data_IF_567851814525
#
_entry.id   IF_567851814525
#
_cell.length_a   1.000
_cell.length_b   1.000
_cell.length_c   1.000
_cell.angle_alpha   90.00
_cell.angle_beta   90.00
_cell.angle_gamma   90.00
#
_symmetry.space_group_name_H-M   'P 1'
#
loop_
_entity.id
_entity.type
_entity.pdbx_description
1 polymer ?
#
# COMPACT_ATOMS: atom_id res chain seq x y z
N UNK A 1 -38.52 16.28 50.33
CA UNK A 1 -37.94 15.36 49.27
C UNK A 1 -36.96 15.07 48.99
N UNK A 2 -36.50 13.76 48.68
CA UNK A 2 -35.51 13.01 48.88
C UNK A 2 -34.92 12.80 47.48
N UNK A 3 -34.02 13.43 47.34
CA UNK A 3 -33.72 13.77 45.84
C UNK A 3 -32.32 12.61 45.16
N UNK A 4 -32.12 11.71 46.58
CA UNK A 4 -31.04 10.70 46.85
C UNK A 4 -30.91 9.44 45.73
N UNK A 5 -32.01 9.08 45.11
CA UNK A 5 -31.16 8.10 44.11
C UNK A 5 -31.19 8.09 42.96
N UNK A 6 -31.28 9.47 42.41
CA UNK A 6 -30.92 10.07 40.62
C UNK A 6 -29.68 10.06 40.37
N UNK A 7 -28.75 10.57 41.79
CA UNK A 7 -26.90 10.36 41.53
C UNK A 7 -26.60 9.11 41.67
N UNK A 8 -26.82 7.98 42.12
CA UNK A 8 -26.38 7.09 42.31
C UNK A 8 -26.59 5.81 41.08
N UNK A 9 -27.53 6.47 40.42
CA UNK A 9 -27.97 5.78 39.02
C UNK A 9 -26.71 6.41 38.16
N UNK A 10 -26.71 7.52 37.87
CA UNK A 10 -26.02 8.33 36.83
C UNK A 10 -24.33 7.96 36.97
N UNK A 11 -23.63 7.51 38.74
CA UNK A 11 -22.41 7.34 38.59
C UNK A 11 -21.94 5.84 38.48
N UNK A 12 -22.99 4.76 38.77
CA UNK A 12 -23.24 3.30 37.91
C UNK A 12 -22.96 2.91 36.79
N UNK A 13 -23.69 4.32 35.88
CA UNK A 13 -23.37 3.85 34.39
C UNK A 13 -22.47 4.37 34.00
N UNK A 14 -21.93 5.34 34.47
CA UNK A 14 -20.31 6.20 34.16
C UNK A 14 -19.25 5.13 34.02
N UNK A 15 -19.60 4.42 35.63
CA UNK A 15 -18.11 3.74 35.96
C UNK A 15 -18.37 2.44 34.98
N UNK A 16 -19.64 2.07 34.30
CA UNK A 16 -19.69 0.68 33.75
C UNK A 16 -19.19 1.25 32.27
N UNK A 17 -19.45 2.46 31.98
CA UNK A 17 -18.85 2.67 30.34
C UNK A 17 -17.53 3.29 30.36
N UNK A 18 -17.03 3.47 31.53
CA UNK A 18 -15.37 3.60 31.89
C UNK A 18 -14.51 2.38 31.71
N UNK A 19 -15.11 1.56 32.00
CA UNK A 19 -14.79 -0.17 32.30
C UNK A 19 -14.48 -0.65 31.04
N UNK A 20 -15.71 -0.73 30.42
CA UNK A 20 -15.65 -1.02 28.82
C UNK A 20 -14.41 -0.10 27.92
N UNK A 21 -14.33 0.92 28.30
CA UNK A 21 -13.50 1.62 27.30
C UNK A 21 -12.12 1.05 27.89
N UNK A 22 -11.94 1.06 29.11
CA UNK A 22 -10.34 0.15 29.27
C UNK A 22 -9.92 -1.16 28.79
N UNK A 23 -11.05 -1.66 28.43
CA UNK A 23 -10.72 -3.25 27.62
C UNK A 23 -10.43 -3.56 26.10
N UNK A 24 -10.32 -2.24 25.35
CA UNK A 24 -10.02 -2.42 23.98
C UNK A 24 -8.35 -1.68 24.18
N UNK A 25 -7.54 -3.17 24.30
CA UNK A 25 -6.24 -2.46 23.87
C UNK A 25 -6.55 -2.08 22.34
N UNK A 26 -5.95 -0.82 21.97
CA UNK A 26 -5.29 -0.61 20.77
C UNK A 26 -3.98 -1.43 20.66
N UNK A 27 -4.39 -2.24 20.11
CA UNK A 27 -2.71 -3.10 19.74
C UNK A 27 -2.36 -2.26 19.28
N UNK A 28 -0.81 -1.86 19.60
CA UNK A 28 0.06 -0.94 19.15
C UNK A 28 0.05 -2.40 18.19
N UNK A 29 0.12 -1.73 16.54
CA UNK A 29 0.92 -2.72 15.50
C UNK A 29 2.65 -2.51 15.51
N UNK A 30 3.18 -3.04 16.51
CA UNK A 30 4.41 -3.53 16.71
C UNK A 30 4.80 -3.57 15.09
N UNK A 31 6.24 -3.07 14.72
CA UNK A 31 6.63 -2.81 13.11
C UNK A 31 6.00 -4.79 12.83
N UNK A 32 5.60 -4.83 12.34
CA UNK A 32 5.24 -5.98 11.13
C UNK A 32 6.73 -6.91 11.24
N UNK A 33 6.76 -8.08 12.14
CA UNK A 33 7.76 -9.01 11.53
C UNK A 33 7.63 -9.12 10.12
N UNK A 34 9.06 -9.25 9.58
CA UNK A 34 9.13 -9.60 8.09
C UNK A 34 8.36 -10.82 7.99
N UNK A 35 7.48 -11.35 6.94
CA UNK A 35 7.08 -12.31 6.67
C UNK A 35 7.63 -13.78 6.31
N UNK A 36 7.12 -14.90 7.34
CA UNK A 36 7.64 -15.92 7.15
C UNK A 36 7.82 -16.60 5.48
N UNK A 37 8.45 -16.70 5.01
CA UNK A 37 8.56 -16.74 3.80
C UNK A 37 8.19 -18.29 3.55
N UNK A 38 6.63 -18.30 2.79
CA UNK A 38 6.16 -19.70 2.31
C UNK A 38 7.56 -20.82 1.56
N UNK A 39 7.31 -21.98 2.24
CA UNK A 39 8.17 -22.76 1.61
C UNK A 39 8.25 -23.15 -0.31
N UNK A 40 8.78 -22.47 -1.01
CA UNK A 40 8.69 -23.02 -2.15
C UNK A 40 9.08 -21.91 -3.34
N UNK A 41 8.85 -20.42 -2.75
CA UNK A 41 8.20 -19.29 -3.86
C UNK A 41 9.86 -18.54 -3.67
N UNK A 42 10.99 -18.60 -3.08
CA UNK A 42 11.50 -17.50 -2.73
C UNK A 42 13.67 -18.49 -3.85
N UNK A 43 13.00 -19.52 -4.08
CA UNK A 43 14.66 -19.90 -4.41
C UNK A 43 15.71 -19.10 -5.72
N UNK A 44 14.68 -18.45 -6.21
CA UNK A 44 15.59 -17.45 -7.33
C UNK A 44 15.05 -16.22 -7.67
N UNK A 45 15.41 -15.37 -6.22
CA UNK A 45 15.00 -13.57 -6.38
C UNK A 45 16.66 -13.05 -6.54
N UNK A 46 16.78 -12.22 -8.05
CA UNK A 46 17.92 -11.34 -8.25
C UNK A 46 17.56 -9.94 -7.50
N UNK A 47 18.55 -9.20 -7.06
CA UNK A 47 18.40 -7.99 -6.49
C UNK A 47 19.08 -7.21 -7.45
N UNK A 48 18.89 -6.03 -7.60
CA UNK A 48 20.19 -4.92 -8.20
C UNK A 48 19.70 -3.84 -7.79
N UNK A 49 20.99 -3.03 -7.02
CA UNK A 49 20.15 -1.47 -6.57
C UNK A 49 21.39 -0.53 -7.38
N UNK A 50 22.50 -1.20 -7.99
CA UNK A 50 23.24 -0.06 -9.04
C UNK A 50 23.86 -0.96 -9.93
N UNK A 51 24.56 -0.12 -11.03
CA UNK A 51 24.75 -0.87 -12.43
C UNK A 51 24.86 -0.54 -13.86
N UNK A 52 25.28 -1.08 -14.52
CA UNK A 52 24.54 -1.01 -16.08
C UNK A 52 23.16 -1.62 -16.14
N UNK A 53 21.70 -0.99 -16.80
CA UNK A 53 21.24 -1.47 -17.12
C UNK A 53 20.93 -1.76 -18.63
N UNK A 54 19.97 -2.76 -18.61
CA UNK A 54 19.75 -2.96 -20.42
C UNK A 54 18.46 -2.24 -20.42
N UNK A 55 18.09 -1.90 -21.79
CA UNK A 55 17.86 -0.90 -22.22
C UNK A 55 15.72 -1.16 -21.41
N UNK A 56 15.39 -2.17 -21.17
CA UNK A 56 14.12 -2.49 -20.98
C UNK A 56 14.00 -1.81 -19.42
N UNK A 57 15.33 -2.30 -18.76
CA UNK A 57 15.15 -1.98 -17.20
C UNK A 57 15.12 -0.66 -17.42
N UNK A 58 15.84 0.24 -18.29
CA UNK A 58 15.87 1.59 -18.29
C UNK A 58 14.93 2.50 -18.65
N UNK A 59 14.42 2.29 -19.91
CA UNK A 59 12.67 2.50 -19.86
C UNK A 59 11.76 2.36 -19.41
N UNK A 60 11.72 1.19 -18.14
CA UNK A 60 10.55 0.62 -17.13
C UNK A 60 11.25 1.47 -15.98
N UNK A 61 12.15 1.93 -15.51
CA UNK A 61 13.01 2.94 -14.21
C UNK A 61 12.74 4.10 -14.78
N UNK A 62 12.97 4.82 -15.61
CA UNK A 62 12.11 6.06 -16.18
C UNK A 62 10.62 6.31 -15.52
N UNK A 63 9.99 5.44 -16.41
CA UNK A 63 8.74 5.38 -15.80
C UNK A 63 8.58 5.39 -14.50
N UNK A 64 8.71 4.47 -14.06
CA UNK A 64 8.93 4.50 -12.50
C UNK A 64 9.19 5.93 -11.69
N UNK A 65 10.01 6.58 -12.04
CA UNK A 65 11.00 7.52 -11.90
C UNK A 65 9.89 9.09 -12.12
N UNK A 66 9.65 8.80 -12.85
CA UNK A 66 7.93 10.03 -13.61
C UNK A 66 7.56 9.77 -12.65
N UNK A 67 6.35 8.79 -12.63
CA UNK A 67 5.13 8.23 -11.77
C UNK A 67 5.43 8.41 -10.51
N UNK A 68 6.20 8.26 -9.77
CA UNK A 68 6.73 8.48 -8.40
C UNK A 68 6.93 10.27 -8.34
N UNK A 69 7.65 11.45 -9.07
CA UNK A 69 7.30 12.25 -9.39
C UNK A 69 5.91 12.39 -9.14
N UNK A 70 5.15 12.42 -9.76
CA UNK A 70 3.68 12.77 -9.83
C UNK A 70 3.18 12.30 -8.37
N UNK A 71 2.83 11.31 -8.42
CA UNK A 71 2.39 10.82 -6.89
C UNK A 71 3.10 11.47 -5.92
N UNK A 72 4.39 12.11 -5.43
CA UNK A 72 4.61 12.71 -4.73
C UNK A 72 4.08 13.90 -4.90
N UNK A 73 4.63 14.56 -5.75
CA UNK A 73 3.32 16.07 -6.49
C UNK A 73 2.31 16.21 -5.83
N UNK A 74 1.60 14.78 -5.56
CA UNK A 74 0.00 14.88 -5.67
C UNK A 74 0.11 15.13 -4.08
N UNK A 75 0.61 13.99 -3.43
CA UNK A 75 0.83 13.88 -2.06
C UNK A 75 1.11 14.88 -1.06
N UNK A 76 2.26 15.88 -1.38
CA UNK A 76 2.88 16.93 -1.23
C UNK A 76 1.43 17.82 -1.76
N UNK A 77 1.29 18.28 -2.64
CA UNK A 77 -0.67 19.17 -2.48
C UNK A 77 -1.33 19.14 -1.90
N UNK A 78 -1.83 17.84 -1.45
CA UNK A 78 -2.61 17.31 -0.37
C UNK A 78 -2.32 18.41 1.22
N UNK A 79 -1.13 18.22 1.43
CA UNK A 79 -0.59 18.84 2.22
C UNK A 79 -0.42 20.32 2.48
N UNK A 80 -0.23 20.91 1.05
CA UNK A 80 0.18 22.38 0.99
C UNK A 80 -1.19 23.34 1.40
N UNK A 81 -1.94 22.49 0.44
CA UNK A 81 -3.84 23.07 0.43
C UNK A 81 -4.10 22.56 1.68
N UNK A 82 -3.93 21.92 2.58
CA UNK A 82 -4.84 21.43 3.85
C UNK A 82 -5.86 20.59 3.79
N UNK A 83 -6.05 19.97 2.59
CA UNK A 83 -6.79 19.06 2.34
C UNK A 83 -6.74 17.49 3.45
N UNK A 84 -5.41 17.13 3.33
CA UNK A 84 -4.76 16.63 4.71
C UNK A 84 -3.40 17.17 5.08
N UNK A 85 -4.00 16.75 6.31
CA UNK A 85 -2.51 17.29 7.10
C UNK A 85 -1.32 16.06 7.07
N UNK A 86 0.11 16.46 7.26
CA UNK A 86 0.86 15.41 7.41
C UNK A 86 0.92 14.69 8.03
N UNK A 87 0.53 14.50 8.93
CA UNK A 87 -0.05 13.51 9.73
C UNK A 87 -0.66 12.21 9.17
N UNK A 88 -1.97 12.65 8.61
CA UNK A 88 -2.58 11.71 7.83
C UNK A 88 -2.09 11.14 6.52
N UNK A 89 -1.39 12.08 5.98
CA UNK A 89 -0.54 11.68 4.71
C UNK A 89 0.59 10.42 5.30
N UNK A 90 0.89 10.92 6.19
CA UNK A 90 1.79 9.61 6.86
C UNK A 90 1.60 8.60 7.95
N UNK A 91 0.11 8.72 8.21
CA UNK A 91 -0.64 7.27 9.11
C UNK A 91 -0.07 6.21 8.30
N UNK A 92 0.08 5.30 10.17
CA UNK A 92 0.31 3.84 9.37
C UNK A 92 -0.81 3.57 10.22
N UNK A 93 -2.12 4.01 10.49
CA UNK A 93 -3.17 3.09 10.98
C UNK A 93 -4.75 2.77 9.97
N UNK A 94 -4.38 1.38 9.67
CA UNK A 94 -5.45 0.91 8.57
C UNK A 94 -6.25 0.28 9.35
N UNK A 95 -7.48 0.27 8.74
CA UNK A 95 -8.58 -0.28 9.34
C UNK A 95 -9.45 -1.30 8.05
N UNK A 96 -9.55 -2.28 8.96
CA UNK A 96 -10.48 -3.56 8.21
C UNK A 96 -11.70 -3.12 7.61
N UNK A 97 -12.08 -2.84 6.24
CA UNK A 97 -13.29 -2.74 5.76
C UNK A 97 -14.44 -3.53 5.58
N UNK A 98 -15.38 -3.10 5.71
CA UNK A 98 -16.73 -4.32 6.37
C UNK A 98 -17.41 -3.86 5.26
N UNK A 99 -17.89 -4.85 4.69
CA UNK A 99 -17.76 -6.22 4.90
C UNK A 99 -16.60 -6.95 4.65
N UNK A 100 -16.24 -7.90 5.50
CA UNK A 100 -14.87 -8.56 5.77
C UNK A 100 -14.72 -8.79 4.29
N UNK A 101 -13.43 -8.56 3.36
CA UNK A 101 -13.22 -9.53 2.08
C UNK A 101 -11.97 -10.18 2.08
N UNK A 102 -11.74 -11.75 0.94
CA UNK A 102 -10.72 -12.54 0.95
C UNK A 102 -10.15 -12.35 -0.53
N UNK A 103 -8.90 -11.66 -0.53
CA UNK A 103 -8.24 -10.94 0.23
C UNK A 103 -9.01 -9.75 0.85
N UNK A 104 -8.20 -9.40 2.56
CA UNK A 104 -8.43 -8.14 3.47
C UNK A 104 -8.07 -7.11 2.74
N UNK A 105 -9.33 -5.96 2.84
CA UNK A 105 -8.61 -5.12 2.62
C UNK A 105 -8.99 -3.98 3.79
N UNK A 106 -8.35 -3.27 3.60
CA UNK A 106 -8.48 -1.94 4.49
C UNK A 106 -8.57 -0.53 3.83
N UNK A 107 -8.41 0.08 4.76
CA UNK A 107 -8.96 1.90 4.62
C UNK A 107 -7.67 2.61 5.87
N UNK A 108 -7.30 3.95 5.04
CA UNK A 108 -6.42 5.17 6.30
C UNK A 108 -7.28 6.35 6.05
N UNK A 109 -6.20 7.49 6.43
CA UNK A 109 -6.91 8.35 6.68
C UNK A 109 -6.73 9.29 5.13
N UNK A 110 -5.62 8.85 4.54
CA UNK A 110 -5.65 9.52 3.04
C UNK A 110 -6.50 8.78 1.51
N UNK A 111 -6.88 8.13 2.14
CA UNK A 111 -7.99 7.16 1.26
C UNK A 111 -9.02 8.40 0.04
N UNK A 112 -9.12 8.98 0.96
CA UNK A 112 -10.37 9.50 0.17
C UNK A 112 -9.91 10.51 -0.91
N UNK A 113 -8.87 11.00 -0.94
CA UNK A 113 -7.67 11.88 -1.27
C UNK A 113 -7.23 10.97 -2.74
N UNK A 114 -6.55 10.06 -2.15
CA UNK A 114 -5.60 9.07 -3.00
C UNK A 114 -6.53 8.22 -4.20
N UNK A 115 -7.48 7.89 -3.63
CA UNK A 115 -8.45 7.54 -4.78
C UNK A 115 -9.04 8.30 -5.91
N UNK A 116 -8.68 9.69 -5.96
CA UNK A 116 -9.37 10.57 -6.78
C UNK A 116 -8.03 11.46 -7.76
N UNK A 117 -7.25 11.08 -6.92
CA UNK A 117 -5.74 11.82 -7.50
C UNK A 117 -4.46 10.47 -7.63
N UNK A 118 -4.75 9.25 -7.35
CA UNK A 118 -3.60 8.68 -7.81
C UNK A 118 -3.79 7.56 -9.31
N UNK A 119 -5.02 7.23 -9.30
CA UNK A 119 -5.51 6.20 -10.38
C UNK A 119 -5.12 6.78 -12.15
N UNK A 120 -5.27 7.94 -12.20
CA UNK A 120 -5.12 8.79 -13.59
C UNK A 120 -3.51 8.83 -13.65
N UNK A 121 -2.74 9.02 -12.76
CA UNK A 121 -1.42 9.05 -12.69
C UNK A 121 -1.29 7.71 -12.70
N UNK A 122 -1.46 6.51 -12.24
CA UNK A 122 -0.75 4.89 -12.35
C UNK A 122 -1.51 4.55 -13.98
N UNK A 123 -2.91 4.34 -14.24
CA UNK A 123 -3.49 4.33 -15.32
C UNK A 123 -2.72 4.96 -16.47
N UNK A 124 -2.43 6.22 -16.16
CA UNK A 124 -1.77 7.06 -17.57
C UNK A 124 -0.59 6.80 -18.05
N UNK A 125 0.21 6.29 -16.99
CA UNK A 125 1.75 5.64 -17.36
C UNK A 125 1.86 4.09 -17.65
N UNK A 126 0.54 3.38 -17.70
CA UNK A 126 0.15 1.75 -17.44
C UNK A 126 -0.17 1.92 -19.36
N UNK A 127 -0.62 2.96 -19.72
CA UNK A 127 -1.32 3.02 -20.96
C UNK A 127 -0.77 3.26 -21.88
N UNK A 128 0.41 3.89 -21.66
CA UNK A 128 1.53 4.64 -22.76
C UNK A 128 2.47 3.38 -22.52
N UNK A 129 2.80 2.77 -21.82
CA UNK A 129 3.75 1.62 -21.89
C UNK A 129 3.19 -0.10 -21.45
N UNK A 130 2.63 -0.62 -23.03
CA UNK A 130 2.12 -1.81 -23.09
C UNK A 130 2.38 -2.84 -22.80
N UNK A 131 4.35 -2.58 -22.50
CA UNK A 131 4.64 -3.81 -21.94
C UNK A 131 4.93 -3.97 -20.62
N UNK A 132 4.34 -3.27 -19.92
CA UNK A 132 4.44 -3.20 -18.27
C UNK A 132 2.66 -4.09 -17.70
N UNK A 133 3.07 -4.50 -17.11
CA UNK A 133 1.88 -5.20 -16.30
C UNK A 133 1.46 -4.50 -15.27
N UNK A 134 1.59 -3.63 -14.39
CA UNK A 134 1.15 -3.10 -13.56
C UNK A 134 2.29 -1.39 -13.26
N UNK A 135 1.35 -0.62 -12.85
CA UNK A 135 2.30 1.05 -12.20
C UNK A 135 1.70 1.42 -10.48
N UNK A 136 2.10 0.68 -9.56
CA UNK A 136 1.28 1.06 -8.56
C UNK A 136 2.08 1.94 -7.61
N UNK A 137 1.34 2.50 -6.95
CA UNK A 137 1.75 3.22 -5.57
C UNK A 137 1.82 2.34 -4.22
N UNK A 138 2.84 2.74 -3.20
CA UNK A 138 2.93 2.03 -2.36
C UNK A 138 3.29 2.35 -1.43
N UNK A 139 2.39 3.11 0.18
CA UNK A 139 2.82 3.21 1.32
C UNK A 139 4.68 2.54 1.95
N UNK A 140 5.12 2.55 2.92
CA UNK A 140 6.27 2.20 3.60
C UNK A 140 5.70 0.88 3.98
N UNK A 141 4.75 0.81 4.13
CA UNK A 141 3.93 -1.21 4.97
C UNK A 141 3.78 -1.75 4.14
N UNK A 142 3.80 -1.39 2.80
CA UNK A 142 3.13 -2.21 1.51
C UNK A 142 1.79 -1.87 1.22
N UNK A 143 0.94 -0.47 2.20
CA UNK A 143 -0.22 -0.48 1.66
C UNK A 143 -0.29 -0.15 0.75
N UNK A 144 -1.32 -0.66 -0.71
CA UNK A 144 -1.95 -0.38 -1.85
C UNK A 144 -2.94 0.59 -2.11
N UNK A 145 -3.01 2.39 -1.64
CA UNK A 145 -4.53 3.39 -1.49
C UNK A 145 -5.12 2.93 -2.91
N UNK A 146 -4.94 2.78 -3.73
CA UNK A 146 -5.16 2.34 -5.12
C UNK A 146 -4.30 1.41 -6.71
N UNK A 147 -4.84 0.84 -7.06
CA UNK A 147 -4.33 0.04 -8.22
C UNK A 147 -4.59 0.57 -9.57
N UNK A 148 -3.91 0.19 -10.71
CA UNK A 148 -4.46 0.44 -12.05
C UNK A 148 -5.95 -0.05 -12.10
N UNK A 149 -6.93 0.69 -12.82
CA UNK A 149 -8.09 0.17 -12.53
C UNK A 149 -8.53 -1.23 -13.19
N UNK A 150 -7.96 -1.82 -14.10
CA UNK A 150 -8.04 -3.17 -14.22
C UNK A 150 -7.52 -4.46 -13.13
N UNK A 151 -6.74 -3.69 -12.11
CA UNK A 151 -6.96 -4.52 -10.71
C UNK A 151 -7.15 -3.94 -9.70
N UNK A 152 -8.63 -3.03 -9.55
CA UNK A 152 -9.01 -2.14 -8.72
C UNK A 152 -10.68 -2.39 -8.91
N UNK A 153 -10.69 -3.92 -9.50
CA UNK A 153 -12.03 -4.19 -9.90
C UNK A 153 -12.81 -4.15 -8.12
N UNK A 154 -14.27 -4.14 -8.37
CA UNK A 154 -15.15 -4.83 -6.66
C UNK A 154 -15.15 -5.78 -6.65
N UNK A 155 -15.13 -6.45 -5.32
CA UNK A 155 -14.99 -7.50 -4.84
C UNK A 155 -16.20 -8.22 -5.68
N UNK A 156 -16.11 -9.27 -5.76
CA UNK A 156 -17.17 -10.57 -6.78
C UNK A 156 -17.64 -11.35 -5.62
N UNK A 157 -16.63 -12.22 -4.60
CA UNK A 157 -17.12 -13.22 -3.62
C UNK A 157 -16.84 -14.52 -4.17
N UNK A 158 -15.80 -14.63 -5.01
CA UNK A 158 -14.86 -15.71 -5.32
C UNK A 158 -13.56 -15.31 -5.84
N UNK A 159 -12.83 -16.27 -4.52
CA UNK A 159 -12.07 -15.65 -3.53
C UNK A 159 -10.62 -15.89 -5.18
N UNK A 160 -10.75 -16.48 -6.07
CA UNK A 160 -9.69 -16.58 -6.83
C UNK A 160 -9.34 -15.59 -7.88
N UNK A 161 -11.04 -14.89 -8.42
CA UNK A 161 -10.84 -13.67 -9.32
C UNK A 161 -10.52 -12.40 -8.16
N UNK A 162 -10.96 -12.12 -6.93
CA UNK A 162 -10.55 -11.23 -6.21
C UNK A 162 -9.03 -11.12 -5.75
N UNK A 163 -8.67 -12.33 -5.45
CA UNK A 163 -7.18 -12.08 -5.12
C UNK A 163 -6.42 -11.71 -6.96
N UNK A 164 -6.77 -12.11 -8.36
CA UNK A 164 -6.43 -11.33 -9.26
C UNK A 164 -6.76 -9.91 -8.96
N UNK A 165 -7.99 -9.69 -9.24
CA UNK A 165 -8.34 -8.29 -10.02
C UNK A 165 -8.90 -6.98 -8.29
N UNK A 166 -8.61 -7.78 -7.78
CA UNK A 166 -9.38 -6.67 -6.30
C UNK A 166 -8.12 -6.43 -5.15
N UNK A 167 -6.95 -5.55 -6.37
CA UNK A 167 -6.14 -5.51 -5.56
C UNK A 167 -5.85 -4.19 -4.73
N UNK A 168 -6.30 -3.04 -4.96
CA UNK A 168 -6.58 -1.89 -4.08
C UNK A 168 -6.91 -2.04 -2.56
N UNK A 169 -6.48 -1.36 -1.64
CA UNK A 169 -7.12 -0.79 -0.44
C UNK A 169 -6.41 -2.53 -0.11
N UNK A 170 -5.32 -3.10 -0.40
CA UNK A 170 -4.43 -4.14 -0.20
C UNK A 170 -3.05 -4.00 0.73
N UNK A 171 -2.66 -4.88 1.59
CA UNK A 171 -1.25 -4.73 2.39
C UNK A 171 -0.33 -5.44 1.71
N UNK A 172 1.17 -5.57 0.53
CA UNK A 172 1.40 -6.48 0.16
C UNK A 172 2.53 -6.17 0.46
N UNK A 173 3.00 -6.97 1.59
CA UNK A 173 4.00 -7.18 3.06
C UNK A 173 5.01 -8.65 2.86
N UNK A 174 4.82 -8.96 1.62
CA UNK A 174 5.64 -10.28 0.90
C UNK A 174 6.77 -9.72 0.81
N UNK A 175 7.78 -10.45 0.50
CA UNK A 175 9.47 -10.39 0.66
C UNK A 175 9.86 -9.11 -0.13
N UNK A 176 9.01 -9.40 -1.93
CA UNK A 176 9.07 -8.48 -2.73
C UNK A 176 8.44 -7.28 -2.26
N UNK A 177 7.09 -6.45 -1.88
CA UNK A 177 6.64 -5.93 -1.44
C UNK A 177 7.13 -5.25 -0.16
N UNK A 178 7.37 -5.91 0.64
CA UNK A 178 8.28 -5.47 2.24
C UNK A 178 9.28 -4.44 1.83
N UNK A 179 10.38 -5.15 0.68
CA UNK A 179 11.38 -4.89 0.13
C UNK A 179 11.77 -3.73 -0.37
N UNK A 180 10.72 -3.61 -1.48
CA UNK A 180 10.40 -2.33 -2.57
C UNK A 180 9.77 -1.08 -1.48
N UNK A 181 8.82 -1.29 -0.27
CA UNK A 181 8.49 -0.24 0.15
C UNK A 181 9.09 0.58 1.30
N UNK A 182 10.24 -0.46 1.47
CA UNK A 182 11.29 -0.10 2.50
C UNK A 182 12.83 0.15 1.63
N UNK A 183 12.56 0.09 0.33
CA UNK A 183 13.96 1.04 -0.16
C UNK A 183 14.00 2.53 -0.40
N UNK A 184 15.02 2.87 0.32
CA UNK A 184 15.55 4.36 0.25
C UNK A 184 16.51 4.24 -0.89
N UNK A 185 17.67 3.34 -1.81
CA UNK A 185 18.20 3.74 -2.82
C UNK A 185 17.63 4.26 -4.38
N UNK A 186 18.44 4.71 -5.05
CA UNK A 186 17.75 5.66 -5.87
C UNK A 186 16.73 4.20 -6.75
N UNK A 187 16.65 3.64 -7.14
CA UNK A 187 16.32 2.19 -7.60
C UNK A 187 16.07 0.75 -6.62
N UNK A 188 15.33 0.13 -7.04
CA UNK A 188 15.54 -1.36 -6.85
C UNK A 188 14.76 -2.23 -7.51
N UNK A 189 15.62 -3.28 -8.15
CA UNK A 189 15.38 -4.24 -9.25
C UNK A 189 15.20 -5.38 -8.54
N UNK A 190 14.24 -5.94 -8.63
CA UNK A 190 13.93 -7.37 -7.96
C UNK A 190 13.18 -8.07 -9.25
N UNK A 191 14.28 -9.74 -9.58
CA UNK A 191 13.68 -10.68 -10.63
C UNK A 191 13.59 -11.40 -9.39
N UNK A 192 11.71 -12.30 -10.10
CA UNK A 192 11.69 -13.71 -9.12
C UNK A 192 10.70 -13.92 -9.82
N UNK A 193 10.27 -15.53 -9.52
CA UNK A 193 9.25 -16.57 -10.42
C UNK A 193 8.14 -16.25 -9.24
N UNK A 194 7.02 -15.77 -10.00
CA UNK A 194 5.75 -15.67 -9.72
C UNK A 194 5.51 -17.10 -8.77
N UNK A 195 4.17 -17.15 -8.25
CA UNK A 195 3.35 -18.56 -7.85
C UNK A 195 2.84 -19.36 -9.16
N UNK A 196 2.30 -18.80 -10.13
CA UNK A 196 2.26 -18.87 -11.30
C UNK A 196 3.05 -19.50 -12.17
N UNK A 197 4.56 -19.37 -11.87
CA UNK A 197 6.07 -19.83 -12.71
C UNK A 197 6.36 -19.01 -13.85
N UNK A 198 5.77 -17.75 -14.06
CA UNK A 198 6.10 -16.80 -14.73
C UNK A 198 7.33 -16.13 -13.87
N UNK A 199 8.62 -15.51 -14.63
CA UNK A 199 9.44 -14.63 -14.50
C UNK A 199 8.67 -13.29 -14.61
N UNK A 200 9.14 -12.01 -13.72
CA UNK A 200 8.52 -11.01 -13.21
C UNK A 200 9.88 -10.20 -13.15
N UNK A 201 9.94 -8.98 -13.59
CA UNK A 201 10.78 -7.86 -13.08
C UNK A 201 10.09 -7.06 -12.76
N UNK A 202 10.16 -6.49 -11.23
CA UNK A 202 9.53 -5.28 -10.31
C UNK A 202 10.75 -4.54 -10.22
N UNK A 203 10.21 -3.11 -10.62
CA UNK A 203 11.43 -1.88 -10.57
C UNK A 203 10.80 -1.00 -9.58
N UNK A 204 11.34 -0.89 -8.33
CA UNK A 204 10.85 0.25 -7.43
C UNK A 204 11.79 1.19 -7.66
N UNK A 205 11.20 2.47 -6.66
CA UNK A 205 12.00 3.48 -6.63
C UNK A 205 11.11 4.33 -5.52
N UNK A 206 12.07 4.82 -4.35
CA UNK A 206 11.45 5.56 -3.29
C UNK A 206 10.62 6.78 -3.42
N UNK A 207 9.40 7.21 -2.96
CA UNK A 207 8.71 8.07 -3.17
C UNK A 207 8.72 8.59 -1.78
N UNK A 208 9.11 10.36 -2.30
CA UNK A 208 9.21 11.07 -0.80
C UNK A 208 8.31 12.35 -1.02
N UNK A 209 7.62 12.49 0.07
CA UNK A 209 7.04 13.53 0.26
C UNK A 209 7.60 14.25 1.51
N UNK A 210 7.82 16.17 1.04
CA UNK A 210 8.09 16.78 2.03
C UNK A 210 9.93 15.93 2.23
N UNK A 211 9.92 16.18 1.90
CA UNK A 211 11.94 15.02 2.14
C UNK A 211 12.08 13.97 2.52
N UNK A 212 10.46 13.41 3.21
CA UNK A 212 10.42 12.09 3.95
C UNK A 212 9.86 10.79 3.18
N UNK A 213 10.42 9.95 3.20
CA UNK A 213 10.40 8.54 3.14
C UNK A 213 8.77 8.32 3.46
N UNK A 214 8.04 7.96 2.09
CA UNK A 214 6.88 8.06 2.29
C UNK A 214 6.26 6.50 2.06
N UNK A 215 7.11 5.93 0.83
CA UNK A 215 7.01 4.60 0.50
C UNK A 215 7.83 4.24 -0.78
N UNK A 216 7.21 3.50 -1.77
CA UNK A 216 7.80 3.53 -3.35
C UNK A 216 6.39 3.56 -4.21
N UNK A 217 7.06 3.99 -5.65
CA UNK A 217 6.36 3.10 -6.73
C UNK A 217 6.75 2.09 -7.65
N UNK A 218 6.31 1.22 -7.63
CA UNK A 218 6.52 -0.07 -8.49
C UNK A 218 6.00 -0.15 -9.93
N UNK A 219 6.98 -0.62 -10.80
CA UNK A 219 6.23 -0.95 -11.70
C UNK A 219 6.82 -2.61 -11.97
N UNK A 220 5.98 -3.14 -12.68
CA UNK A 220 6.49 -4.69 -13.14
C UNK A 220 6.13 -5.48 -14.50
N UNK A 221 7.13 -6.12 -14.97
CA UNK A 221 6.60 -6.85 -16.81
C UNK A 221 7.20 -8.00 -16.59
N UNK A 222 6.82 -9.10 -17.18
CA UNK A 222 7.22 -10.59 -18.19
C UNK A 222 8.24 -10.30 -18.30
N UNK A 223 9.35 -10.91 -18.09
CA UNK A 223 10.56 -11.22 -19.12
C UNK A 223 10.04 -12.08 -20.31
N UNK A 224 10.53 -11.66 -21.52
CA UNK A 224 10.78 -12.71 -22.61
C UNK A 224 11.63 -13.53 -22.10
N UNK A 225 11.49 -14.77 -22.66
CA UNK A 225 11.47 -16.03 -22.63
C UNK A 225 13.06 -16.20 -23.60
#
# INVERSE_FOLDING_TARGET
MNIQPVANYIFSVLVTLLSIYTSISVGRADAAEPPKAHPGQWHERMVIRSGELDQQNEAALLVAQNAADECSRALEKAIDTGIKTEKEVFSTLYFPRTPLTSPLTFTTFYDDYTDIVIPPIEDGYLSQNPNLLYVVLLDRNGYVPSHNSIYAQPPTGDPVTDYHYCRSKRIFNDMVGYTSCKNTSPFLIQIYHRDTGEKLVDISVPVRVKGKHWGALRVGYLTGE
#
